data_IF_197841057947
#
_entry.id   IF_197841057947
#
_cell.length_a   1.000
_cell.length_b   1.000
_cell.length_c   1.000
_cell.angle_alpha   90.00
_cell.angle_beta   90.00
_cell.angle_gamma   90.00
#
_symmetry.space_group_name_H-M   'P 1'
#
loop_
_entity.id
_entity.type
_entity.pdbx_description
1 polymer ?
#
# COMPACT_ATOMS: atom_id res chain seq x y z
N UNK A 1 -14.28 16.25 14.12
CA UNK A 1 -13.06 15.55 14.80
C UNK A 1 -13.81 13.75 14.83
N UNK A 2 -14.76 13.56 15.17
CA UNK A 2 -15.46 12.12 15.29
C UNK A 2 -15.60 11.74 14.73
N UNK A 3 -16.31 12.46 12.86
CA UNK A 3 -16.61 12.03 12.09
C UNK A 3 -15.55 11.36 11.51
N UNK A 4 -14.44 11.99 11.13
CA UNK A 4 -13.37 11.88 10.62
C UNK A 4 -12.67 10.51 11.23
N UNK A 5 -12.85 10.40 12.53
CA UNK A 5 -12.37 9.26 13.03
C UNK A 5 -12.55 7.83 12.90
N UNK A 6 -14.17 8.22 12.61
CA UNK A 6 -15.46 7.19 12.43
C UNK A 6 -15.15 6.72 11.15
N UNK A 7 -15.14 7.41 9.85
CA UNK A 7 -14.67 6.95 9.03
C UNK A 7 -13.22 6.42 8.71
N UNK A 8 -12.65 6.39 9.22
CA UNK A 8 -11.10 6.11 8.76
C UNK A 8 -11.05 5.56 9.59
N UNK A 9 -11.77 4.72 10.68
CA UNK A 9 -11.81 3.67 11.07
C UNK A 9 -12.97 2.38 10.13
N UNK A 10 -13.54 2.95 9.94
CA UNK A 10 -14.36 1.81 9.13
C UNK A 10 -13.56 1.83 7.68
N UNK A 11 -12.63 2.69 7.21
CA UNK A 11 -11.87 2.21 6.20
C UNK A 11 -11.05 1.60 6.37
N UNK A 12 -10.31 1.67 7.34
CA UNK A 12 -9.29 0.70 8.25
C UNK A 12 -9.66 -0.89 8.55
N UNK A 13 -11.45 -1.02 8.81
CA UNK A 13 -11.60 -2.03 9.18
C UNK A 13 -12.09 -3.21 7.60
N UNK A 14 -12.78 -2.31 6.84
CA UNK A 14 -13.72 -2.92 5.72
C UNK A 14 -12.55 -3.21 4.91
N UNK A 15 -11.50 -2.13 4.15
CA UNK A 15 -10.39 -2.77 3.45
C UNK A 15 -9.39 -2.94 3.88
N UNK A 16 -9.13 -3.42 5.43
CA UNK A 16 -7.45 -4.20 5.46
C UNK A 16 -6.47 -3.44 4.92
N UNK A 17 -6.77 -2.15 5.49
CA UNK A 17 -5.87 -1.10 4.41
C UNK A 17 -5.73 -0.02 5.64
N UNK A 18 -4.42 0.17 6.02
CA UNK A 18 -4.06 1.46 6.82
C UNK A 18 -3.06 2.08 6.47
N UNK A 19 -3.36 3.77 6.26
CA UNK A 19 -1.96 4.70 5.70
C UNK A 19 -1.54 5.16 7.15
N UNK A 20 -0.05 4.88 6.94
CA UNK A 20 0.96 5.39 8.33
C UNK A 20 1.77 6.54 7.96
N UNK A 21 1.24 7.75 8.34
CA UNK A 21 2.45 8.78 7.50
C UNK A 21 3.47 8.42 8.82
N UNK A 22 5.24 8.44 7.74
CA UNK A 22 6.22 8.15 9.05
C UNK A 22 7.32 9.51 8.56
N UNK A 23 8.55 9.44 10.14
CA UNK A 23 8.99 10.45 10.06
C UNK A 23 9.62 11.31 9.05
N UNK A 24 9.93 10.42 7.96
CA UNK A 24 11.04 10.53 6.50
C UNK A 24 10.24 11.05 5.58
N UNK A 25 8.78 11.55 5.76
CA UNK A 25 7.93 11.88 4.70
C UNK A 25 7.78 10.79 3.52
N UNK A 26 7.64 9.76 3.90
CA UNK A 26 7.18 8.02 3.57
C UNK A 26 5.73 8.28 3.66
N UNK A 27 5.01 7.54 2.96
CA UNK A 27 3.31 7.56 3.60
C UNK A 27 3.89 5.56 3.38
N UNK A 28 3.84 4.99 3.99
CA UNK A 28 3.24 3.28 4.61
C UNK A 28 2.02 2.56 4.25
N UNK A 29 1.98 2.07 3.47
CA UNK A 29 0.56 1.12 3.03
C UNK A 29 0.87 0.03 4.14
N UNK A 30 -0.44 -0.44 5.05
CA UNK A 30 -0.19 -1.78 5.64
C UNK A 30 -1.52 -2.35 5.31
N UNK A 31 -1.06 -3.69 4.92
CA UNK A 31 -2.38 -4.50 4.43
C UNK A 31 -2.60 -5.46 5.40
N UNK A 32 -3.67 -5.74 6.29
CA UNK A 32 -4.20 -6.99 6.56
C UNK A 32 -5.13 -7.71 6.26
N UNK A 33 -6.04 -8.78 6.30
CA UNK A 33 -6.53 -9.87 6.02
C UNK A 33 -6.09 -9.99 3.97
N UNK A 34 -5.16 -9.94 3.44
CA UNK A 34 -4.95 -10.59 2.54
C UNK A 34 -4.83 -11.90 2.26
N UNK A 35 -4.23 -12.58 3.47
CA UNK A 35 -4.14 -14.35 3.07
C UNK A 35 -5.31 -14.44 4.55
N UNK A 36 -6.46 -15.45 4.00
CA UNK A 36 -7.58 -16.08 4.70
C UNK A 36 -7.29 -16.92 5.65
N UNK A 37 -6.22 -17.59 5.39
CA UNK A 37 -5.71 -18.50 6.55
C UNK A 37 -4.63 -17.81 7.88
N UNK A 38 -4.52 -16.38 6.89
CA UNK A 38 -3.68 -15.82 8.27
C UNK A 38 -3.75 -14.47 8.31
N UNK A 39 -4.92 -13.94 8.60
CA UNK A 39 -5.64 -12.64 8.68
C UNK A 39 -5.16 -11.84 9.12
N UNK A 40 -3.97 -11.77 10.35
CA UNK A 40 -4.01 -10.78 11.04
C UNK A 40 -1.99 -10.64 10.63
N UNK A 41 -1.29 -11.49 9.43
CA UNK A 41 -0.19 -10.97 8.76
C UNK A 41 -0.24 -9.85 7.98
N UNK A 42 1.00 -9.11 8.07
CA UNK A 42 1.00 -7.26 7.57
C UNK A 42 1.07 -7.76 6.08
N UNK A 43 1.19 -7.21 5.42
CA UNK A 43 1.74 -7.05 3.79
C UNK A 43 1.80 -5.26 3.98
N UNK A 44 2.95 -4.81 3.47
CA UNK A 44 3.66 -3.34 3.80
C UNK A 44 4.16 -3.05 2.73
N UNK A 45 3.72 -1.72 2.28
CA UNK A 45 4.91 -1.13 1.07
C UNK A 45 5.22 0.43 1.53
N UNK A 46 6.19 0.67 1.32
CA UNK A 46 6.70 2.37 1.77
C UNK A 46 6.58 2.91 0.24
N UNK A 47 6.02 4.30 0.17
CA UNK A 47 6.54 5.39 -0.86
C UNK A 47 6.51 6.49 -0.54
N UNK A 48 7.86 7.40 -1.54
CA UNK A 48 7.53 8.64 -1.23
C UNK A 48 7.38 9.63 -2.42
N UNK A 49 7.73 10.28 -2.48
CA UNK A 49 7.58 11.52 -4.12
C UNK A 49 9.33 12.09 -3.89
N UNK A 50 9.88 12.07 -5.29
CA UNK A 50 11.49 12.61 -5.10
C UNK A 50 10.86 13.53 -5.70
N UNK A 51 12.10 14.35 -5.53
CA UNK A 51 12.36 15.59 -6.39
C UNK A 51 12.12 16.17 -7.76
N UNK A 52 12.02 14.68 -8.33
CA UNK A 52 11.12 15.22 -10.07
C UNK A 52 10.00 14.93 -10.23
N UNK A 53 9.51 15.06 -9.11
CA UNK A 53 8.06 15.02 -8.69
C UNK A 53 7.03 12.65 -9.04
N UNK A 54 8.56 12.18 -8.80
CA UNK A 54 8.40 10.59 -9.33
C UNK A 54 8.34 10.10 -7.68
N UNK A 55 6.92 8.80 -8.13
CA UNK A 55 6.92 7.94 -6.91
C UNK A 55 8.03 7.00 -6.60
N UNK A 56 8.36 6.49 -5.70
CA UNK A 56 9.86 5.84 -5.58
C UNK A 56 8.35 4.74 -4.36
N UNK A 57 8.70 3.49 -4.61
CA UNK A 57 8.95 2.86 -3.10
C UNK A 57 10.19 2.42 -2.55
N UNK A 58 10.32 2.72 -1.10
CA UNK A 58 11.26 2.77 -0.31
C UNK A 58 11.47 1.42 0.24
N UNK A 59 10.32 0.80 0.60
CA UNK A 59 10.12 -0.64 1.78
C UNK A 59 9.34 -1.52 0.84
N UNK A 60 9.30 -3.11 0.91
CA UNK A 60 8.17 -3.72 0.59
C UNK A 60 8.34 -4.98 1.49
N UNK A 61 7.31 -5.18 2.27
CA UNK A 61 7.54 -6.69 2.54
C UNK A 61 6.01 -7.16 2.61
N UNK A 62 5.93 -8.84 2.01
CA UNK A 62 7.04 -9.26 1.01
C UNK A 62 7.19 -8.78 -0.27
N UNK A 63 8.26 -8.85 -0.34
CA UNK A 63 9.19 -8.48 -1.99
C UNK A 63 7.94 -8.96 -3.01
N UNK A 64 7.54 -7.95 -4.07
CA UNK A 64 6.61 -8.17 -4.87
C UNK A 64 7.76 -8.54 -6.20
N UNK A 65 7.82 -9.47 -6.87
CA UNK A 65 8.05 -9.77 -7.93
C UNK A 65 8.59 -8.73 -9.42
N UNK A 66 7.48 -8.38 -9.23
CA UNK A 66 6.79 -6.86 -10.48
C UNK A 66 6.71 -5.64 -10.26
N UNK A 67 7.73 -5.25 -8.64
CA UNK A 67 7.26 -3.79 -8.24
C UNK A 67 7.87 -2.82 -9.20
N UNK A 68 8.80 -2.79 -9.39
CA UNK A 68 9.61 -2.00 -10.30
C UNK A 68 8.67 -1.70 -11.82
N UNK A 69 7.75 -2.71 -12.34
CA UNK A 69 6.93 -2.46 -13.00
C UNK A 69 5.68 -1.59 -12.98
N UNK A 70 5.30 -1.97 -11.95
CA UNK A 70 4.02 -1.36 -11.27
C UNK A 70 4.34 -0.05 -10.73
N UNK A 71 5.54 0.43 -10.21
CA UNK A 71 6.45 1.73 -10.08
C UNK A 71 6.07 2.57 -11.26
N UNK A 72 6.69 1.91 -12.53
CA UNK A 72 6.88 2.71 -13.66
C UNK A 72 5.47 2.89 -14.53
N UNK A 73 4.16 1.82 -14.56
CA UNK A 73 3.15 2.38 -14.93
C UNK A 73 2.57 3.28 -13.59
N UNK A 74 2.76 3.26 -12.61
CA UNK A 74 2.38 4.72 -11.31
C UNK A 74 3.03 6.04 -11.43
N UNK A 75 4.25 5.60 -12.52
CA UNK A 75 4.97 7.27 -12.34
C UNK A 75 4.39 7.55 -14.00
N UNK A 76 4.02 7.00 -14.94
CA UNK A 76 3.49 7.21 -16.21
C UNK A 76 1.94 7.60 -15.80
N UNK A 77 1.09 6.59 -15.15
CA UNK A 77 0.05 7.30 -15.34
C UNK A 77 -0.87 8.08 -14.22
N UNK A 78 -0.28 8.60 -12.90
CA UNK A 78 -0.25 9.18 -11.81
C UNK A 78 -1.46 8.69 -10.88
N UNK A 79 -1.64 7.37 -11.18
CA UNK A 79 -3.26 6.38 -10.70
C UNK A 79 -2.65 5.91 -9.42
N UNK A 80 -2.57 6.48 -8.57
CA UNK A 80 -2.13 5.96 -7.12
C UNK A 80 -3.32 4.46 -6.85
N UNK A 81 -4.49 4.70 -6.94
CA UNK A 81 -5.74 4.11 -6.72
C UNK A 81 -5.30 2.76 -7.35
N UNK A 82 -4.99 2.50 -8.49
CA UNK A 82 -4.46 1.78 -9.54
C UNK A 82 -3.37 0.65 -8.99
N UNK A 83 -2.40 1.80 -8.55
CA UNK A 83 -1.18 1.24 -7.98
C UNK A 83 -1.54 0.31 -6.73
N UNK A 84 -2.02 0.94 -5.72
CA UNK A 84 -2.41 0.19 -4.47
C UNK A 84 -3.27 -0.81 -4.73
N UNK A 85 -4.44 -0.85 -5.53
CA UNK A 85 -4.85 -2.67 -6.05
C UNK A 85 -4.30 -3.37 -6.55
N UNK A 86 -3.19 -2.95 -7.61
CA UNK A 86 -2.19 -4.14 -7.99
C UNK A 86 -1.27 -4.71 -7.34
N UNK A 87 -0.76 -3.84 -6.21
CA UNK A 87 0.16 -4.26 -4.73
C UNK A 87 -0.72 -5.37 -4.36
N UNK A 88 -2.04 -4.79 -4.20
CA UNK A 88 -2.96 -6.19 -3.05
C UNK A 88 -3.38 -7.26 -3.64
N UNK A 89 -3.26 -7.38 -5.21
CA UNK A 89 -3.40 -8.41 -6.09
C UNK A 89 -1.91 -9.51 -6.37
N UNK A 90 -0.81 -8.37 -6.51
CA UNK A 90 0.30 -8.75 -5.81
C UNK A 90 0.55 -9.79 -4.58
N UNK A 91 0.26 -9.10 -3.36
CA UNK A 91 0.46 -9.77 -2.09
C UNK A 91 -0.78 -10.63 -1.76
N UNK A 92 -1.89 -10.93 -2.50
CA UNK A 92 -2.58 -12.50 -2.46
C UNK A 92 -2.12 -13.48 -3.33
N UNK A 93 -1.11 -13.38 -4.55
CA UNK A 93 -0.85 -14.13 -5.64
C UNK A 93 0.62 -14.61 -4.47
N UNK A 94 1.05 -13.97 -3.86
CA UNK A 94 2.10 -14.40 -3.23
C UNK A 94 1.17 -15.53 -1.50
N UNK A 95 0.46 -15.41 -1.37
CA UNK A 95 -0.44 -15.94 -0.47
C UNK A 95 -0.56 -17.85 -0.48
N UNK A 96 -0.35 -18.24 -1.89
CA UNK A 96 -0.79 -20.32 -1.72
C UNK A 96 -0.78 -20.66 -0.43
#
# INVERSE_FOLDING_TARGET
MKEYEKAKNYFIERLGLHFKKTSSDRIQMVFKSINHRKPNKLYIFSIKIDENSKYLVTECHPLVPNIEELVQKLNATNNLSNFILSMRKAFKSLCH
#
